data_IF_618007221731
#
_entry.id   IF_618007221731
#
_cell.length_a   1.000
_cell.length_b   1.000
_cell.length_c   1.000
_cell.angle_alpha   90.00
_cell.angle_beta   90.00
_cell.angle_gamma   90.00
#
_symmetry.space_group_name_H-M   'P 1'
#
loop_
_entity.id
_entity.type
_entity.pdbx_description
1 polymer ?
#
# COMPACT_ATOMS: atom_id res chain seq x y z
N UNK A 1 -5.98 -0.91 8.80
CA UNK A 1 -4.86 -0.66 8.19
C UNK A 1 -5.73 -1.02 6.10
N UNK A 2 -5.90 -2.46 6.14
CA UNK A 2 -5.91 -2.44 4.61
C UNK A 2 -7.40 -1.75 3.94
N UNK A 3 -8.11 -1.72 4.46
CA UNK A 3 -9.35 -0.99 4.18
C UNK A 3 -8.96 0.81 3.76
N UNK A 4 -8.09 0.83 4.57
CA UNK A 4 -7.55 2.41 4.80
C UNK A 4 -6.25 2.59 3.57
N UNK A 5 -5.63 1.32 3.26
CA UNK A 5 -5.05 1.44 2.03
C UNK A 5 -5.47 1.47 0.85
N UNK A 6 -6.39 0.43 0.34
CA UNK A 6 -7.49 0.26 -0.39
C UNK A 6 -8.45 1.79 -1.10
N UNK A 7 -8.56 2.82 0.32
CA UNK A 7 -9.64 3.97 0.04
C UNK A 7 -8.68 5.16 -0.47
N UNK A 8 -6.88 4.64 0.24
CA UNK A 8 -6.21 5.96 -0.40
C UNK A 8 -5.66 5.56 -2.10
N UNK A 9 -5.60 4.04 -2.07
CA UNK A 9 -5.23 3.82 -3.13
C UNK A 9 -6.25 4.33 -4.67
N UNK A 10 -7.61 4.42 -4.22
CA UNK A 10 -8.87 4.66 -4.99
C UNK A 10 -8.87 6.46 -5.14
N UNK A 11 -8.42 6.90 -3.92
CA UNK A 11 -8.41 8.49 -4.29
C UNK A 11 -7.12 9.09 -4.98
N UNK A 12 -5.90 8.18 -4.83
CA UNK A 12 -4.94 8.52 -6.02
C UNK A 12 -5.20 8.34 -7.40
N UNK A 13 -6.00 7.22 -7.62
CA UNK A 13 -6.61 6.97 -9.03
C UNK A 13 -7.33 8.04 -9.61
N UNK A 14 -7.49 8.61 -8.55
CA UNK A 14 -8.56 9.76 -8.65
C UNK A 14 -8.25 11.01 -8.63
N UNK A 15 -6.45 11.01 -8.68
CA UNK A 15 -5.83 12.47 -8.39
C UNK A 15 -6.29 13.42 -9.71
N UNK A 16 -6.93 13.31 -10.71
CA UNK A 16 -7.40 14.40 -11.87
C UNK A 16 -8.59 15.10 -10.78
N UNK A 17 -9.12 13.98 -10.52
CA UNK A 17 -10.21 15.61 -9.48
C UNK A 17 -9.82 15.60 -8.15
N UNK A 18 -9.16 14.40 -7.24
CA UNK A 18 -9.20 14.63 -5.83
C UNK A 18 -7.92 15.64 -5.38
N UNK A 19 -7.53 16.79 -5.42
CA UNK A 19 -6.45 17.20 -4.89
C UNK A 19 -6.58 17.00 -4.09
N UNK A 20 -6.85 16.87 -2.52
CA UNK A 20 -6.69 16.99 -1.12
C UNK A 20 -7.40 16.22 -0.49
N UNK A 21 -6.52 14.89 0.26
CA UNK A 21 -7.43 13.99 1.08
C UNK A 21 -6.28 14.42 2.71
N UNK A 22 -7.66 14.19 3.30
CA UNK A 22 -7.18 14.22 4.66
C UNK A 22 -7.69 13.15 5.48
N UNK A 23 -7.28 12.59 6.67
CA UNK A 23 -7.83 11.42 7.30
C UNK A 23 -7.95 12.24 8.48
N UNK A 24 -9.69 12.16 9.11
CA UNK A 24 -9.88 12.75 10.23
C UNK A 24 -9.84 11.78 11.38
N UNK A 25 -9.71 11.94 12.43
CA UNK A 25 -9.12 13.37 13.21
C UNK A 25 -7.49 13.37 13.12
N UNK A 26 -6.71 14.21 14.40
CA UNK A 26 -5.25 14.10 13.71
C UNK A 26 -5.13 13.00 15.57
N UNK A 27 -5.47 12.80 16.64
CA UNK A 27 -5.13 11.96 17.53
C UNK A 27 -6.32 11.03 18.13
N UNK A 28 -6.14 10.43 19.39
CA UNK A 28 -7.43 9.51 19.41
C UNK A 28 -8.80 8.73 18.84
N UNK A 29 -9.40 8.22 19.02
CA UNK A 29 -10.75 7.74 18.38
C UNK A 29 -10.73 6.87 17.60
N UNK A 30 -10.84 7.71 16.65
CA UNK A 30 -10.50 6.90 15.00
C UNK A 30 -9.11 7.48 14.71
N UNK A 31 -8.40 8.02 15.17
CA UNK A 31 -7.15 9.13 14.67
C UNK A 31 -5.67 7.62 13.91
N UNK A 32 -5.39 8.16 13.18
CA UNK A 32 -3.86 7.20 13.26
C UNK A 32 -2.94 7.41 14.21
N UNK A 33 -2.94 8.30 15.00
CA UNK A 33 -2.29 8.15 16.41
C UNK A 33 -2.80 7.89 17.88
N UNK A 34 -2.51 7.64 18.74
CA UNK A 34 -3.29 7.32 20.29
C UNK A 34 -2.17 8.27 21.16
N UNK A 35 -3.13 8.58 21.68
CA UNK A 35 -2.19 9.28 23.21
C UNK A 35 -2.86 9.02 24.36
N UNK A 36 -2.10 8.93 25.42
CA UNK A 36 -2.52 9.14 26.59
C UNK A 36 -2.07 10.36 27.75
N UNK A 37 -1.45 10.13 29.00
CA UNK A 37 -0.84 11.18 29.65
C UNK A 37 0.44 10.64 30.03
N UNK A 38 1.17 9.61 29.58
CA UNK A 38 1.99 9.19 29.51
C UNK A 38 3.03 9.22 28.03
N UNK A 39 2.06 8.86 26.88
CA UNK A 39 2.88 8.65 25.31
C UNK A 39 2.06 8.64 24.33
N UNK A 40 2.52 8.40 23.43
CA UNK A 40 1.85 8.33 22.04
C UNK A 40 2.37 7.21 21.29
N UNK A 41 1.46 6.62 20.57
CA UNK A 41 2.11 5.96 19.57
C UNK A 41 0.66 5.62 18.15
N UNK A 42 1.31 4.57 17.15
CA UNK A 42 1.23 4.69 15.91
C UNK A 42 0.29 3.36 15.75
N UNK A 43 -0.83 3.95 15.42
CA UNK A 43 -2.15 2.95 14.76
C UNK A 43 -1.50 2.08 13.52
N UNK A 44 -2.07 1.04 13.47
CA UNK A 44 -1.94 0.16 11.67
C UNK A 44 -2.45 1.37 10.63
N UNK A 45 -3.46 2.14 10.70
CA UNK A 45 -3.42 3.01 9.72
C UNK A 45 -2.72 3.89 9.53
N UNK A 46 -2.29 4.43 10.35
CA UNK A 46 -0.76 5.25 10.18
C UNK A 46 -0.18 4.96 9.11
N UNK A 47 0.63 4.04 9.07
CA UNK A 47 1.28 3.68 7.85
C UNK A 47 1.25 3.73 6.52
N UNK A 48 -0.49 2.76 5.92
CA UNK A 48 -0.65 3.55 4.62
C UNK A 48 -0.75 4.82 4.40
N UNK A 49 -1.21 5.41 5.63
CA UNK A 49 -1.42 7.32 5.32
C UNK A 49 -0.32 8.17 5.23
N UNK A 50 1.00 7.19 6.09
CA UNK A 50 2.48 7.98 6.01
C UNK A 50 3.32 7.65 4.62
N UNK A 51 2.63 6.18 4.18
CA UNK A 51 3.47 5.91 2.87
C UNK A 51 2.77 6.86 1.55
N UNK A 52 1.42 6.85 1.44
CA UNK A 52 0.88 7.23 0.60
C UNK A 52 0.95 9.18 0.45
N UNK A 53 1.64 9.33 1.81
CA UNK A 53 1.62 10.83 1.79
C UNK A 53 3.17 11.10 0.82
N UNK A 54 4.10 10.67 1.52
CA UNK A 54 5.49 10.32 1.06
C UNK A 54 5.67 9.93 -0.09
N UNK A 55 4.92 8.64 -0.53
CA UNK A 55 5.37 8.26 -2.10
C UNK A 55 4.60 8.55 -2.59
N UNK A 56 3.68 9.14 -2.56
CA UNK A 56 2.06 8.95 -3.28
C UNK A 56 2.25 10.41 -4.17
N UNK A 57 3.71 11.30 -4.39
CA UNK A 57 3.79 12.18 -5.46
C UNK A 57 4.20 12.07 -6.34
N UNK A 58 3.57 12.71 -7.32
CA UNK A 58 3.95 12.83 -8.76
C UNK A 58 2.57 12.60 -9.99
N UNK A 59 2.85 11.85 -11.21
CA UNK A 59 1.72 11.88 -11.71
C UNK A 59 1.50 10.13 -11.82
N UNK A 60 0.14 10.37 -11.61
CA UNK A 60 -0.93 8.61 -11.44
C UNK A 60 -0.88 8.23 -13.29
N UNK A 61 -0.09 7.10 -13.01
CA UNK A 61 0.18 6.15 -14.39
C UNK A 61 -1.10 5.22 -14.66
N UNK A 62 -1.98 5.31 -15.91
CA UNK A 62 -2.85 4.55 -16.06
C UNK A 62 -2.42 3.00 -16.63
N UNK A 63 -2.88 2.17 -15.13
CA UNK A 63 -2.54 1.00 -15.30
C UNK A 63 -3.37 0.23 -15.23
N UNK A 64 -3.37 -1.33 -16.33
CA UNK A 64 -4.59 -1.96 -16.59
C UNK A 64 -4.32 -2.84 -15.52
N UNK A 65 -4.78 -3.39 -15.19
CA UNK A 65 -4.85 -4.38 -13.70
C UNK A 65 -5.32 -5.63 -14.12
N UNK A 66 -5.00 -6.49 -14.24
CA UNK A 66 -5.64 -7.78 -14.46
C UNK A 66 -5.36 -9.09 -13.19
N UNK A 67 -6.51 -9.23 -12.55
CA UNK A 67 -6.65 -9.82 -11.17
C UNK A 67 -7.45 -10.76 -10.66
N UNK A 68 -7.62 -12.10 -10.00
CA UNK A 68 -9.13 -12.74 -9.72
C UNK A 68 -10.04 -12.07 -9.12
N UNK A 69 -11.14 -12.28 -9.15
CA UNK A 69 -12.60 -11.26 -8.63
C UNK A 69 -13.10 -11.98 -7.53
N UNK A 70 -13.87 -11.75 -6.44
CA UNK A 70 -14.24 -12.49 -5.84
C UNK A 70 -15.93 -11.82 -5.82
N UNK A 71 -17.25 -12.80 -5.33
CA UNK A 71 -18.57 -12.20 -5.06
C UNK A 71 -18.72 -11.51 -4.27
N UNK A 72 -18.92 -10.42 -4.05
CA UNK A 72 -19.78 -9.64 -2.70
C UNK A 72 -21.02 -10.12 -2.56
N UNK A 73 -21.72 -10.28 -1.35
CA UNK A 73 -22.85 -10.29 -1.38
C UNK A 73 -23.77 -9.53 -1.60
N UNK A 74 -23.24 -7.85 -1.53
CA UNK A 74 -23.85 -6.65 -1.59
C UNK A 74 -23.55 -5.99 -3.48
N UNK A 75 -22.14 -6.21 -3.91
CA UNK A 75 -21.64 -5.59 -4.25
C UNK A 75 -21.55 -6.00 -6.17
N UNK A 76 -21.56 -6.98 -6.00
CA UNK A 76 -21.23 -7.94 -7.04
C UNK A 76 -19.73 -8.48 -7.02
N UNK A 77 -19.27 -8.92 -7.76
CA UNK A 77 -17.83 -8.79 -8.42
C UNK A 77 -16.83 -7.77 -7.89
N UNK A 78 -15.46 -8.18 -7.42
CA UNK A 78 -14.67 -7.06 -6.85
C UNK A 78 -13.56 -7.88 -6.66
N UNK A 79 -12.62 -7.06 -7.10
CA UNK A 79 -11.01 -7.40 -7.54
C UNK A 79 -10.22 -7.66 -6.13
N UNK A 80 -9.45 -8.90 -6.33
CA UNK A 80 -8.73 -9.59 -5.14
C UNK A 80 -7.37 -8.38 -4.87
N UNK A 81 -6.86 -7.75 -6.08
CA UNK A 81 -5.66 -6.71 -5.74
C UNK A 81 -6.64 -5.08 -5.91
N UNK A 82 -6.13 -4.11 -5.24
CA UNK A 82 -5.78 -3.05 -5.54
C UNK A 82 -4.61 -2.64 -5.72
N UNK A 83 -4.50 -1.77 -7.09
CA UNK A 83 -2.93 -1.17 -7.00
C UNK A 83 -3.11 0.06 -7.97
N UNK A 84 -2.04 1.21 -7.36
CA UNK A 84 -2.22 2.07 -8.43
C UNK A 84 -0.42 2.61 -8.19
N UNK A 85 -0.12 2.97 -9.36
CA UNK A 85 1.39 3.50 -9.72
C UNK A 85 1.47 4.87 -10.09
N UNK A 86 2.67 5.54 -9.60
CA UNK A 86 2.76 6.99 -9.72
C UNK A 86 4.45 6.92 -10.02
N UNK A 87 4.70 7.99 -10.98
CA UNK A 87 6.26 8.10 -11.51
C UNK A 87 5.90 9.69 -11.04
N UNK A 88 7.68 9.70 -10.27
CA UNK A 88 7.60 10.95 -9.52
C UNK A 88 8.64 11.17 -10.72
N UNK A 89 8.31 12.24 -11.41
CA UNK A 89 9.77 12.37 -12.45
C UNK A 89 10.85 13.64 -12.07
N UNK A 90 10.55 14.36 -10.84
CA UNK A 90 11.71 15.26 -10.06
C UNK A 90 12.70 13.90 -9.32
N UNK A 91 12.40 12.69 -9.48
CA UNK A 91 13.43 12.40 -8.07
C UNK A 91 13.62 10.85 -8.97
N UNK A 92 13.03 10.80 -10.10
CA UNK A 92 13.28 9.50 -10.78
C UNK A 92 12.88 8.22 -9.96
N UNK A 93 11.81 8.35 -9.36
CA UNK A 93 11.20 7.11 -8.80
C UNK A 93 9.68 6.43 -9.51
N UNK A 94 9.68 5.39 -8.93
CA UNK A 94 8.27 4.65 -9.44
C UNK A 94 7.82 4.17 -8.38
N UNK A 95 6.35 4.59 -7.31
CA UNK A 95 5.96 3.46 -6.38
C UNK A 95 4.69 3.17 -7.07
N UNK A 96 4.66 2.05 -6.09
CA UNK A 96 3.43 0.94 -6.85
C UNK A 96 3.32 0.88 -5.02
N UNK A 97 1.64 1.18 -5.11
CA UNK A 97 1.21 1.06 -3.42
C UNK A 97 0.17 -0.36 -4.23
N UNK A 98 -0.35 -1.33 -3.57
CA UNK A 98 -0.67 -2.60 -3.49
C UNK A 98 -1.83 -3.14 -2.45
N UNK A 99 -2.71 -3.66 -2.55
CA UNK A 99 -3.59 -4.63 -1.44
C UNK A 99 -3.75 -5.71 -1.89
N UNK A 100 -3.09 -6.65 -1.40
CA UNK A 100 -3.80 -7.79 -1.62
C UNK A 100 -4.62 -7.88 -0.21
N UNK A 101 -6.34 -8.61 -0.77
CA UNK A 101 -7.62 -8.48 -0.31
C UNK A 101 -7.90 -10.01 0.37
N UNK A 102 -6.92 -11.10 -0.50
CA UNK A 102 -7.29 -12.41 -0.41
C UNK A 102 -7.01 -12.66 1.28
N UNK A 103 -7.93 -13.35 1.87
CA UNK A 103 -7.39 -13.53 3.45
C UNK A 103 -6.91 -14.69 3.66
N UNK A 104 -6.64 -15.75 2.82
CA UNK A 104 -6.23 -17.10 2.57
C UNK A 104 -4.67 -17.54 1.69
N UNK A 105 -4.98 -16.59 0.27
CA UNK A 105 -3.91 -16.51 -0.67
C UNK A 105 -2.93 -15.74 -0.79
N UNK A 106 -1.69 -16.20 -0.75
CA UNK A 106 -0.49 -15.18 -1.32
C UNK A 106 -0.85 -14.85 -2.64
N UNK A 107 -0.64 -13.85 -3.24
CA UNK A 107 -0.71 -13.24 -5.13
C UNK A 107 0.47 -13.32 -5.63
N UNK A 108 0.79 -14.05 -6.73
CA UNK A 108 2.30 -13.85 -7.67
C UNK A 108 1.48 -12.36 -8.52
N UNK A 109 2.41 -11.60 -8.70
CA UNK A 109 2.08 -9.91 -8.98
C UNK A 109 3.52 -10.37 -10.64
N UNK A 110 3.07 -9.73 -11.69
CA UNK A 110 3.77 -9.74 -12.51
C UNK A 110 3.57 -7.87 -13.02
N UNK A 111 4.35 -7.71 -13.01
CA UNK A 111 4.26 -5.75 -13.96
C UNK A 111 5.19 -5.67 -15.42
N UNK A 112 4.92 -5.04 -16.33
CA UNK A 112 5.24 -4.33 -16.93
C UNK A 112 6.10 -3.71 -16.99
N UNK A 113 7.68 -3.15 -17.11
CA UNK A 113 8.34 -2.32 -16.09
C UNK A 113 9.00 -1.63 -17.78
N UNK A 114 9.06 -2.46 -19.18
CA UNK A 114 9.98 -1.72 -20.06
C UNK A 114 9.81 -0.42 -20.47
N UNK A 115 9.00 0.62 -19.92
CA UNK A 115 9.26 1.89 -19.90
C UNK A 115 10.32 2.54 -18.97
N UNK A 116 10.45 1.65 -18.17
CA UNK A 116 11.45 2.03 -16.60
C UNK A 116 12.62 1.31 -16.63
N UNK A 117 13.07 0.92 -17.85
CA UNK A 117 14.12 -0.47 -17.35
C UNK A 117 15.46 0.21 -17.19
N UNK A 118 15.58 1.38 -16.70
CA UNK A 118 16.76 2.14 -15.66
C UNK A 118 16.33 1.66 -14.49
N UNK A 119 15.54 1.94 -14.04
CA UNK A 119 14.74 1.97 -12.43
C UNK A 119 15.49 0.59 -12.08
N UNK A 120 15.98 0.52 -10.92
CA UNK A 120 16.48 -0.04 -9.87
C UNK A 120 15.52 -0.91 -8.11
N UNK A 121 15.23 -1.64 -8.29
CA UNK A 121 14.61 -2.05 -7.20
C UNK A 121 14.98 -1.32 -5.64
N UNK A 122 14.52 0.06 -5.07
CA UNK A 122 14.99 0.94 -4.20
C UNK A 122 14.74 -0.53 -2.63
N UNK A 123 13.12 -0.72 -2.63
CA UNK A 123 12.64 -1.28 -1.24
C UNK A 123 11.37 -1.67 -1.96
N UNK A 124 10.46 -2.77 -0.97
CA UNK A 124 9.42 -4.04 -0.93
C UNK A 124 9.20 -3.43 0.54
N UNK A 125 8.01 -2.76 0.67
CA UNK A 125 7.99 -2.19 2.16
C UNK A 125 6.34 -2.94 2.50
N UNK A 126 6.00 -3.92 3.63
CA UNK A 126 5.21 -4.88 3.80
C UNK A 126 4.50 -4.28 4.88
N UNK A 127 3.40 -4.37 4.99
CA UNK A 127 2.38 -4.45 6.82
C UNK A 127 1.60 -5.41 6.30
N UNK A 128 1.82 -6.07 7.18
CA UNK A 128 0.81 -7.34 7.28
C UNK A 128 0.45 -8.24 8.93
N UNK A 129 -0.05 -8.62 9.44
CA UNK A 129 0.27 -9.44 10.67
C UNK A 129 -1.14 -10.46 10.20
N UNK A 130 -1.09 -12.11 11.21
CA UNK A 130 -1.64 -13.14 11.36
C UNK A 130 -2.89 -13.13 11.65
N UNK A 131 -3.19 -11.90 12.35
CA UNK A 131 -4.38 -11.86 13.29
C UNK A 131 -5.02 -10.52 12.70
N UNK A 132 -5.99 -10.41 11.72
CA UNK A 132 -6.78 -9.12 11.36
C UNK A 132 -6.99 -8.39 12.14
N UNK A 133 -7.33 -9.07 13.41
CA UNK A 133 -7.81 -7.73 14.93
C UNK A 133 -6.38 -7.42 15.42
N UNK A 134 -5.12 -7.50 14.59
CA UNK A 134 -3.97 -7.26 15.53
C UNK A 134 -3.94 -5.14 15.38
N UNK A 135 -3.63 -4.73 16.34
CA UNK A 135 -3.26 -3.46 16.66
C UNK A 135 -2.10 -3.23 17.80
N UNK A 136 -1.56 -1.76 17.48
CA UNK A 136 -0.82 -1.51 18.54
C UNK A 136 -1.54 -0.59 19.85
N UNK A 137 -0.97 -0.77 21.01
CA UNK A 137 -1.07 -0.07 21.88
C UNK A 137 0.07 0.59 22.68
N UNK A 138 -0.42 1.40 23.85
CA UNK A 138 0.33 1.86 24.71
C UNK A 138 1.34 1.00 25.35
N UNK A 139 0.75 -0.31 25.61
CA UNK A 139 2.00 -1.44 25.95
C UNK A 139 2.57 -2.10 25.06
N UNK A 140 2.65 -2.23 23.79
CA UNK A 140 3.02 -2.68 22.35
C UNK A 140 2.95 -2.23 21.57
N UNK A 141 3.41 -0.43 21.47
CA UNK A 141 3.61 0.54 20.05
C UNK A 141 3.62 -0.17 18.97
N UNK A 142 4.54 -1.57 18.73
CA UNK A 142 5.26 -1.47 17.90
C UNK A 142 4.74 -2.77 17.25
N UNK A 143 3.81 -3.65 17.79
CA UNK A 143 2.72 -4.73 17.60
C UNK A 143 2.90 -5.14 15.86
N UNK A 144 2.44 -4.16 15.03
CA UNK A 144 2.38 -4.16 13.78
C UNK A 144 2.87 -2.97 13.16
N UNK A 145 3.96 -3.34 12.37
CA UNK A 145 4.75 -2.12 11.97
C UNK A 145 5.31 -2.69 10.89
N UNK A 146 5.81 -2.01 9.53
CA UNK A 146 5.85 -2.06 8.06
C UNK A 146 7.65 -3.16 8.06
N UNK A 147 7.28 -3.78 7.50
CA UNK A 147 8.62 -4.63 7.33
C UNK A 147 9.43 -4.46 5.92
N UNK A 148 10.79 -4.83 5.53
CA UNK A 148 11.10 -5.03 3.99
C UNK A 148 11.28 -6.37 3.81
N UNK A 149 10.54 -6.67 2.64
CA UNK A 149 10.43 -7.90 1.67
C UNK A 149 11.72 -7.57 0.71
N UNK A 150 11.92 -9.20 0.62
CA UNK A 150 12.97 -9.91 -0.82
C UNK A 150 11.59 -10.35 -1.59
N UNK A 151 10.90 -10.56 -1.74
CA UNK A 151 9.61 -10.80 -2.54
C UNK A 151 10.08 -10.58 -4.09
N UNK A 152 10.84 -9.39 -4.09
CA UNK A 152 10.32 -8.46 -5.83
C UNK A 152 11.64 -8.68 -6.15
N UNK A 153 11.31 -9.22 -7.53
CA UNK A 153 12.64 -9.28 -8.58
C UNK A 153 12.76 -8.45 -10.04
N UNK A 154 13.25 -7.86 -10.36
CA UNK A 154 13.40 -7.23 -11.55
C UNK A 154 14.25 -7.86 -12.56
N UNK A 155 13.60 -8.35 -13.67
CA UNK A 155 14.27 -9.10 -14.99
C UNK A 155 13.39 -9.39 -15.96
N UNK A 156 14.26 -8.93 -17.12
CA UNK A 156 14.31 -8.84 -18.99
C UNK A 156 12.63 -7.25 -18.54
N UNK A 157 12.97 -6.67 -18.41
CA UNK A 157 11.74 -5.45 -17.83
C UNK A 157 10.82 -5.69 -17.32
N UNK A 158 10.40 -6.57 -16.27
CA UNK A 158 9.54 -6.72 -15.80
C UNK A 158 9.87 -6.82 -13.94
N UNK A 159 8.81 -6.91 -13.31
CA UNK A 159 8.90 -6.75 -12.27
C UNK A 159 8.16 -8.14 -11.67
N UNK A 160 8.18 -9.01 -11.02
CA UNK A 160 8.15 -10.28 -10.27
C UNK A 160 7.87 -10.29 -8.76
N UNK A 161 6.60 -10.04 -8.35
CA UNK A 161 6.77 -10.31 -6.58
C UNK A 161 5.73 -11.25 -6.29
N UNK A 162 5.51 -11.53 -4.80
CA UNK A 162 4.55 -12.14 -4.19
C UNK A 162 4.07 -11.32 -3.06
N UNK A 163 2.56 -11.00 -3.04
CA UNK A 163 2.21 -10.04 -2.15
C UNK A 163 1.54 -10.80 -1.18
N UNK A 164 1.97 -11.17 -0.31
CA UNK A 164 1.29 -12.09 1.26
C UNK A 164 -0.11 -11.57 1.16
N UNK A 165 -1.10 -12.80 1.63
CA UNK A 165 -2.52 -12.67 2.14
C UNK A 165 -2.53 -11.40 3.22
N UNK A 166 -3.44 -10.72 3.03
CA UNK A 166 -3.89 -9.36 3.71
C UNK A 166 -3.09 -8.58 4.02
N UNK A 167 -2.28 -7.96 2.89
CA UNK A 167 -1.40 -7.52 3.10
C UNK A 167 -1.52 -6.15 2.09
N UNK A 168 -0.70 -4.85 3.11
CA UNK A 168 -0.25 -3.77 2.09
C UNK A 168 1.14 -3.31 1.91
N UNK A 169 1.16 -3.31 0.38
CA UNK A 169 2.35 -3.15 -0.02
C UNK A 169 2.73 -1.82 -0.58
N UNK A 170 4.15 -1.21 -0.52
CA UNK A 170 4.48 -0.66 -1.04
C UNK A 170 6.06 -0.78 -1.83
N UNK A 171 6.13 -1.06 -3.11
CA UNK A 171 7.11 -1.15 -4.08
C UNK A 171 7.94 -0.14 -4.24
N UNK A 172 9.36 0.34 -3.96
CA UNK A 172 9.97 1.11 -4.76
C UNK A 172 10.83 1.13 -5.81
N UNK A 173 11.26 1.95 -6.76
CA UNK A 173 12.69 1.55 -7.99
C UNK A 173 12.47 3.19 -8.26
N UNK A 174 13.87 3.39 -8.34
CA UNK A 174 14.36 4.43 -8.14
C UNK A 174 15.59 4.00 -9.36
N UNK A 175 16.02 5.32 -10.28
CA UNK A 175 17.46 5.40 -11.00
C UNK A 175 18.50 5.17 -10.08
#
# INVERSE_FOLDING_TARGET
ALLVGSMLITLLRHADRVKIACLAQLVNVIAPIMTSDTGAWRQTIFYPYMHASVYGRGTVLNTQVLTPVYESKTYGEAPYLDSVCIWDEENDALTIFAVNKSLDEDMEVSCDLRQFERCRLAEHIVLTNDDMKAVNTEADPNHVTPTHSDATKLENGKMHTVLGKHSWNVIRLTK
#
